data_IF_553633913850
#
_entry.id   IF_553633913850
#
_cell.length_a   1.000
_cell.length_b   1.000
_cell.length_c   1.000
_cell.angle_alpha   90.00
_cell.angle_beta   90.00
_cell.angle_gamma   90.00
#
_symmetry.space_group_name_H-M   'P 1'
#
loop_
_entity.id
_entity.type
_entity.pdbx_description
1 polymer ?
#
# COMPACT_ATOMS: atom_id res chain seq x y z
N UNK A 1 -42.83 38.00 17.71
CA UNK A 1 -43.21 36.80 17.96
C UNK A 1 -43.21 35.91 17.10
N UNK A 2 -42.11 34.82 16.81
CA UNK A 2 -42.26 33.39 16.42
C UNK A 2 -42.00 33.78 14.77
N UNK A 3 -40.49 33.40 14.28
CA UNK A 3 -39.83 32.30 14.12
C UNK A 3 -40.37 31.72 12.71
N UNK A 4 -39.93 31.64 11.84
CA UNK A 4 -38.71 30.82 11.46
C UNK A 4 -39.29 29.52 11.28
N UNK A 5 -39.02 28.54 10.00
CA UNK A 5 -39.16 27.19 9.49
C UNK A 5 -39.16 27.09 8.15
N UNK A 6 -38.00 26.95 7.72
CA UNK A 6 -37.44 27.03 6.59
C UNK A 6 -37.24 25.46 6.58
N UNK A 7 -37.80 24.40 5.64
CA UNK A 7 -37.41 23.25 4.73
C UNK A 7 -36.21 23.16 4.57
N UNK A 8 -35.04 22.53 5.57
CA UNK A 8 -33.87 21.77 4.85
C UNK A 8 -33.87 20.36 3.91
N UNK A 9 -34.21 20.35 2.90
CA UNK A 9 -33.98 19.24 1.92
C UNK A 9 -32.21 18.39 2.77
N UNK A 10 -32.47 17.16 3.22
CA UNK A 10 -31.33 16.71 3.80
C UNK A 10 -31.30 15.59 2.56
N UNK A 11 -29.97 15.44 1.98
CA UNK A 11 -29.47 14.49 1.16
C UNK A 11 -28.18 13.72 1.88
N UNK A 12 -28.59 12.57 1.32
CA UNK A 12 -28.18 11.14 2.12
C UNK A 12 -26.39 10.96 1.95
N UNK A 13 -25.70 11.36 2.36
CA UNK A 13 -24.34 10.92 2.21
C UNK A 13 -23.48 10.46 3.60
N UNK A 14 -23.57 8.68 3.50
CA UNK A 14 -23.20 8.08 4.69
C UNK A 14 -22.60 6.72 3.51
N UNK A 15 -21.15 6.73 3.66
CA UNK A 15 -20.68 5.77 4.04
C UNK A 15 -19.24 5.36 3.57
N UNK A 16 -18.18 5.97 4.23
CA UNK A 16 -16.65 5.25 4.47
C UNK A 16 -16.35 5.20 5.47
N UNK A 17 -17.22 5.67 6.99
CA UNK A 17 -16.48 5.93 8.57
C UNK A 17 -16.00 4.64 8.74
N UNK A 18 -16.10 3.33 8.09
CA UNK A 18 -16.04 2.49 9.51
C UNK A 18 -14.87 1.39 9.32
N UNK A 19 -13.73 1.65 8.66
CA UNK A 19 -12.84 0.80 8.42
C UNK A 19 -11.50 0.60 8.88
N UNK A 20 -11.24 2.49 9.85
CA UNK A 20 -9.96 2.30 10.50
C UNK A 20 -10.52 1.95 12.17
N UNK A 21 -11.34 1.57 13.03
CA UNK A 21 -11.20 1.67 13.86
C UNK A 21 -11.35 -0.01 15.05
N UNK A 22 -11.46 -0.72 14.40
CA UNK A 22 -11.74 -2.10 15.11
C UNK A 22 -10.70 -3.10 15.79
N UNK A 23 -9.56 -3.02 15.88
CA UNK A 23 -8.34 -3.93 15.40
C UNK A 23 -7.57 -3.73 17.18
N UNK A 24 -8.14 -2.89 18.12
CA UNK A 24 -7.83 -3.24 19.18
C UNK A 24 -8.42 -4.02 20.64
N UNK A 25 -9.33 -4.34 20.44
CA UNK A 25 -10.16 -5.52 21.24
C UNK A 25 -10.93 -6.62 20.75
N UNK A 26 -9.75 -7.64 20.43
CA UNK A 26 -10.52 -9.22 21.19
C UNK A 26 -9.73 -10.13 20.52
N UNK A 27 -8.95 -11.15 21.48
CA UNK A 27 -8.44 -12.31 21.70
C UNK A 27 -7.98 -12.63 23.06
N UNK A 28 -9.15 -12.97 23.84
CA UNK A 28 -9.46 -13.63 24.95
C UNK A 28 -10.45 -14.88 24.53
N UNK A 29 -9.40 -15.87 24.16
CA UNK A 29 -10.24 -17.58 24.12
C UNK A 29 -10.56 -18.22 25.88
N UNK A 30 -11.87 -18.19 26.13
CA UNK A 30 -11.92 -19.04 27.45
C UNK A 30 -11.97 -20.89 27.20
N UNK A 31 -11.10 -21.44 27.82
CA UNK A 31 -11.12 -23.16 28.11
C UNK A 31 -12.03 -23.73 28.56
N UNK A 32 -12.70 -24.77 28.10
CA UNK A 32 -13.80 -25.65 28.10
C UNK A 32 -13.60 -26.51 29.26
N UNK A 33 -14.67 -25.66 30.48
CA UNK A 33 -14.61 -26.71 31.23
C UNK A 33 -16.15 -27.46 30.49
N UNK A 34 -16.11 -29.09 31.21
CA UNK A 34 -17.24 -30.16 31.07
C UNK A 34 -17.21 -31.40 31.46
N UNK A 35 -16.27 -31.96 32.82
CA UNK A 35 -16.56 -33.24 33.04
C UNK A 35 -17.82 -33.30 33.40
N UNK A 36 -18.39 -35.16 32.78
CA UNK A 36 -19.36 -35.83 33.85
C UNK A 36 -18.50 -36.91 34.35
N UNK A 37 -19.25 -37.49 35.54
CA UNK A 37 -18.91 -38.48 36.01
C UNK A 37 -19.74 -39.91 35.85
N UNK A 38 -19.15 -40.67 35.93
CA UNK A 38 -19.40 -42.17 36.36
C UNK A 38 -20.60 -42.83 35.82
N UNK A 39 -20.10 -43.99 34.80
CA UNK A 39 -20.96 -44.96 35.43
C UNK A 39 -20.25 -46.45 35.02
N UNK A 40 -20.28 -47.17 36.45
CA UNK A 40 -19.42 -48.52 36.45
C UNK A 40 -20.74 -49.71 35.71
N UNK A 41 -19.64 -50.31 35.32
CA UNK A 41 -19.61 -52.43 35.65
C UNK A 41 -20.76 -52.55 35.32
N UNK A 42 -21.02 -53.68 34.45
CA UNK A 42 -21.40 -55.33 34.80
C UNK A 42 -21.29 -56.00 33.59
N UNK A 43 -20.04 -57.33 33.51
CA UNK A 43 -20.72 -58.48 33.50
C UNK A 43 -20.65 -58.56 31.94
N UNK A 44 -19.77 -59.76 31.07
CA UNK A 44 -19.50 -60.99 31.62
C UNK A 44 -19.13 -61.89 30.37
N UNK A 45 -17.76 -62.87 30.59
CA UNK A 45 -17.47 -63.77 29.56
C UNK A 45 -18.20 -63.95 28.36
N UNK A 46 -17.34 -64.26 27.09
CA UNK A 46 -16.04 -66.20 27.45
C UNK A 46 -15.92 -65.89 25.65
N UNK A 47 -14.23 -66.96 26.51
CA UNK A 47 -13.74 -67.90 25.11
C UNK A 47 -13.21 -67.08 23.76
N UNK A 48 -11.98 -67.23 24.23
CA UNK A 48 -11.25 -67.41 23.09
C UNK A 48 -10.85 -68.56 21.79
N UNK A 49 -11.32 -68.32 20.68
CA UNK A 49 -10.46 -69.25 19.37
C UNK A 49 -10.42 -68.76 17.87
N UNK A 50 -10.33 -69.12 17.08
CA UNK A 50 -8.95 -69.82 16.67
C UNK A 50 -8.78 -69.40 14.85
N UNK A 51 -7.56 -68.82 14.57
CA UNK A 51 -7.13 -69.23 13.12
C UNK A 51 -7.61 -67.80 12.15
N UNK A 52 -5.94 -67.17 11.67
CA UNK A 52 -5.13 -67.10 11.10
C UNK A 52 -5.88 -67.78 9.49
N UNK A 53 -6.13 -66.82 8.67
CA UNK A 53 -6.74 -66.77 7.44
C UNK A 53 -6.41 -65.97 6.47
N UNK A 54 -5.16 -65.99 5.75
CA UNK A 54 -4.86 -65.11 4.54
C UNK A 54 -3.40 -63.66 4.70
N UNK A 55 -2.37 -63.52 5.34
CA UNK A 55 -1.75 -62.51 4.60
C UNK A 55 -1.90 -62.45 3.45
N UNK A 56 -2.36 -61.56 3.01
CA UNK A 56 -2.13 -60.70 1.85
C UNK A 56 -1.88 -59.02 1.90
N UNK A 57 -0.55 -58.33 2.12
CA UNK A 57 -0.54 -58.00 2.34
C UNK A 57 -1.08 -56.86 0.80
N UNK A 58 -1.27 -55.38 0.79
CA UNK A 58 -0.65 -53.92 0.41
C UNK A 58 -1.46 -53.12 1.70
N UNK A 59 -0.77 -53.24 2.88
CA UNK A 59 -0.75 -51.88 3.67
C UNK A 59 0.31 -50.69 2.59
N UNK A 60 -0.01 -49.97 1.84
CA UNK A 60 0.83 -48.58 2.24
C UNK A 60 0.34 -47.23 1.34
N UNK A 61 -0.04 -46.32 2.20
CA UNK A 61 -0.51 -45.02 1.40
C UNK A 61 0.47 -44.30 0.80
N UNK A 62 0.50 -44.42 -0.51
CA UNK A 62 1.45 -43.41 -1.55
C UNK A 62 0.63 -42.11 -1.42
N UNK A 63 0.73 -41.49 -0.60
CA UNK A 63 1.08 -40.03 -0.32
C UNK A 63 2.36 -39.63 -0.59
N UNK A 64 3.42 -39.73 -1.29
CA UNK A 64 4.43 -39.22 -1.33
C UNK A 64 4.52 -38.30 -2.69
N UNK A 65 4.76 -37.09 -2.35
CA UNK A 65 4.89 -35.77 -3.49
C UNK A 65 4.28 -34.83 -3.06
N UNK A 66 4.74 -33.61 -1.82
CA UNK A 66 4.17 -32.65 -1.81
C UNK A 66 5.14 -31.87 -0.93
N UNK A 67 6.29 -32.26 -0.61
CA UNK A 67 7.32 -31.16 0.35
C UNK A 67 8.38 -30.51 -0.44
N UNK A 68 8.88 -30.62 -1.32
CA UNK A 68 9.83 -30.22 -2.41
C UNK A 68 9.22 -28.88 -3.19
N UNK A 69 7.91 -29.49 -3.93
CA UNK A 69 7.37 -28.51 -4.88
C UNK A 69 6.65 -26.90 -3.78
N UNK A 70 6.55 -27.00 -2.38
CA UNK A 70 6.08 -26.10 -1.74
C UNK A 70 7.62 -25.14 -1.50
N UNK A 71 8.69 -25.88 -0.99
CA UNK A 71 9.88 -24.81 -0.77
C UNK A 71 10.02 -23.92 -2.52
N UNK A 72 10.04 -24.56 -3.10
CA UNK A 72 10.58 -23.78 -4.47
C UNK A 72 9.56 -22.99 -5.07
N UNK A 73 8.16 -23.68 -4.94
CA UNK A 73 7.19 -22.67 -5.04
C UNK A 73 7.10 -21.05 -4.02
N UNK A 74 7.41 -21.84 -2.70
CA UNK A 74 7.66 -20.08 -1.78
C UNK A 74 8.82 -19.96 -2.79
N UNK A 75 10.05 -19.97 -2.91
CA UNK A 75 11.38 -19.44 -3.55
C UNK A 75 10.45 -18.62 -4.88
N UNK A 76 10.18 -19.30 -5.37
CA UNK A 76 10.05 -18.86 -7.07
C UNK A 76 8.70 -17.83 -6.69
N UNK A 77 7.97 -18.11 -5.99
CA UNK A 77 7.21 -16.69 -5.84
C UNK A 77 7.80 -15.53 -4.62
N UNK A 78 8.66 -15.79 -3.67
CA UNK A 78 9.95 -14.95 -3.17
C UNK A 78 10.35 -14.09 -4.17
N UNK A 79 10.72 -14.60 -5.36
CA UNK A 79 11.74 -14.06 -6.30
C UNK A 79 10.65 -13.19 -7.28
N UNK A 80 9.34 -13.72 -7.73
CA UNK A 80 8.49 -13.11 -8.18
C UNK A 80 8.42 -12.10 -7.54
N UNK A 81 8.09 -12.33 -6.22
CA UNK A 81 7.35 -11.15 -5.60
C UNK A 81 8.44 -9.96 -5.81
N UNK A 82 9.72 -10.34 -5.23
CA UNK A 82 10.84 -9.24 -5.18
C UNK A 82 11.35 -8.43 -6.65
N UNK A 83 10.60 -9.17 -7.94
CA UNK A 83 10.80 -8.36 -9.03
C UNK A 83 9.99 -7.32 -9.16
N UNK A 84 8.59 -7.77 -8.82
CA UNK A 84 7.96 -7.29 -8.79
C UNK A 84 7.66 -5.66 -7.85
N UNK A 85 8.59 -5.93 -6.93
CA UNK A 85 8.81 -5.07 -5.99
C UNK A 85 10.00 -4.21 -6.26
N UNK A 86 10.67 -4.43 -7.19
CA UNK A 86 11.56 -3.71 -7.57
C UNK A 86 11.66 -3.04 -9.34
N UNK A 87 10.09 -3.43 -9.76
CA UNK A 87 9.89 -3.09 -10.78
C UNK A 87 9.85 -1.38 -10.63
N UNK A 88 10.12 -0.69 -11.89
CA UNK A 88 10.41 1.01 -11.89
C UNK A 88 8.70 1.12 -12.07
N UNK A 89 8.14 2.12 -12.08
CA UNK A 89 6.33 2.37 -12.29
C UNK A 89 6.52 4.13 -12.36
N UNK A 90 5.69 4.57 -13.03
CA UNK A 90 5.46 6.12 -12.87
C UNK A 90 3.99 6.02 -12.01
N UNK A 91 3.76 6.87 -11.11
CA UNK A 91 2.63 7.27 -10.37
C UNK A 91 1.63 8.38 -11.20
N UNK A 92 0.75 7.97 -11.64
CA UNK A 92 -0.27 8.52 -11.82
C UNK A 92 -1.52 8.75 -11.11
N UNK A 93 -2.33 9.64 -11.32
CA UNK A 93 -2.99 10.19 -10.76
C UNK A 93 -4.58 10.11 -11.25
N UNK A 94 -5.59 8.93 -10.32
CA UNK A 94 -6.99 8.75 -10.45
C UNK A 94 -8.02 9.45 -9.77
N UNK A 95 -8.51 10.52 -10.09
CA UNK A 95 -9.35 11.47 -9.05
C UNK A 95 -10.89 10.40 -8.70
N UNK A 96 -11.05 10.50 -7.68
CA UNK A 96 -11.96 10.08 -7.10
C UNK A 96 -13.22 10.44 -6.87
N UNK A 97 -13.40 11.77 -7.00
CA UNK A 97 -14.69 12.76 -6.69
C UNK A 97 -14.45 12.90 -8.45
N UNK A 98 -16.39 13.68 -8.31
CA UNK A 98 -16.86 13.81 -9.66
C UNK A 98 -16.73 15.77 -9.63
N UNK A 99 -15.93 16.16 -9.33
CA UNK A 99 -15.93 17.87 -9.21
C UNK A 99 -15.29 18.27 -10.88
N UNK A 100 -15.54 19.82 -11.08
CA UNK A 100 -15.03 20.41 -12.03
C UNK A 100 -13.61 20.17 -12.16
N UNK A 101 -12.59 20.31 -10.69
CA UNK A 101 -11.40 20.19 -11.18
C UNK A 101 -10.75 19.02 -11.13
N UNK A 102 -11.54 17.87 -10.80
CA UNK A 102 -10.97 16.32 -10.98
C UNK A 102 -10.52 16.33 -12.39
N UNK A 103 -11.07 16.85 -13.51
CA UNK A 103 -10.44 17.06 -15.03
C UNK A 103 -8.97 17.84 -15.40
N UNK A 104 -8.95 18.36 -14.43
CA UNK A 104 -7.73 18.79 -14.25
C UNK A 104 -6.25 17.81 -13.90
N UNK A 105 -6.88 16.80 -13.01
CA UNK A 105 -6.12 16.17 -12.24
C UNK A 105 -5.60 14.88 -12.81
N UNK A 106 -7.13 14.18 -13.03
CA UNK A 106 -7.60 12.89 -13.82
C UNK A 106 -6.05 12.62 -15.16
N UNK A 107 -5.84 11.73 -14.86
CA UNK A 107 -4.62 10.90 -16.11
C UNK A 107 -3.36 12.31 -15.68
N UNK A 108 -3.06 12.76 -14.70
CA UNK A 108 -2.13 13.59 -14.49
C UNK A 108 -0.87 12.73 -13.99
N UNK A 109 0.14 13.13 -13.97
CA UNK A 109 1.53 12.66 -12.91
C UNK A 109 2.11 12.85 -11.77
N UNK A 110 2.32 12.20 -10.84
CA UNK A 110 3.37 12.73 -9.82
C UNK A 110 4.70 13.18 -10.37
N UNK A 111 4.84 14.80 -9.77
CA UNK A 111 6.49 14.65 -10.04
C UNK A 111 7.06 15.15 -8.93
N UNK A 112 7.80 15.61 -8.97
CA UNK A 112 9.32 15.85 -7.70
C UNK A 112 9.94 17.30 -8.15
N UNK A 113 9.66 17.99 -7.37
CA UNK A 113 10.67 19.60 -7.09
C UNK A 113 10.49 20.33 -5.28
N UNK A 114 12.02 20.63 -5.27
CA UNK A 114 11.79 21.51 -3.99
C UNK A 114 11.56 20.64 -2.95
N UNK A 115 11.51 19.21 -2.89
CA UNK A 115 11.72 18.07 -1.70
C UNK A 115 10.33 18.16 -1.01
N UNK A 116 9.25 18.21 -2.42
CA UNK A 116 7.35 18.36 -1.97
C UNK A 116 6.99 17.93 -3.60
N UNK A 117 6.00 16.91 -3.17
CA UNK A 117 5.70 15.97 -4.18
C UNK A 117 4.22 16.90 -4.90
N UNK A 118 4.45 17.09 -6.11
CA UNK A 118 3.58 17.32 -6.91
C UNK A 118 2.66 17.04 -7.79
N UNK A 119 1.55 17.09 -8.67
CA UNK A 119 1.06 16.47 -9.60
C UNK A 119 1.27 17.55 -11.28
N UNK A 120 1.44 17.15 -12.05
CA UNK A 120 1.47 17.98 -13.66
C UNK A 120 1.18 16.82 -14.78
N UNK A 121 1.60 17.28 -15.90
CA UNK A 121 1.61 16.61 -17.03
C UNK A 121 2.08 15.53 -17.20
N UNK A 122 2.11 14.46 -17.92
CA UNK A 122 3.06 13.17 -18.01
C UNK A 122 3.88 13.55 -18.63
N UNK A 123 3.92 14.45 -19.74
CA UNK A 123 4.81 14.93 -20.91
C UNK A 123 5.67 16.20 -19.97
N UNK A 124 7.21 15.88 -19.98
CA UNK A 124 7.55 17.61 -19.55
C UNK A 124 7.63 18.60 -20.28
N UNK A 125 7.28 18.50 -21.79
CA UNK A 125 6.91 19.67 -22.77
C UNK A 125 6.05 20.66 -22.55
N UNK A 126 5.16 19.79 -21.79
CA UNK A 126 3.60 20.34 -21.22
C UNK A 126 3.39 21.08 -19.72
N UNK A 127 4.41 20.95 -19.06
CA UNK A 127 4.82 21.60 -17.95
C UNK A 127 5.37 22.85 -18.07
N UNK A 128 4.26 23.87 -16.97
CA UNK A 128 4.76 25.31 -16.83
C UNK A 128 5.70 25.35 -15.77
N UNK A 129 6.37 24.51 -15.40
CA UNK A 129 7.22 24.66 -14.23
C UNK A 129 7.92 23.49 -14.38
N UNK A 130 9.32 23.41 -14.69
CA UNK A 130 10.25 22.63 -14.25
C UNK A 130 10.35 21.46 -13.26
N UNK A 131 10.24 20.49 -13.33
CA UNK A 131 9.88 19.45 -12.77
C UNK A 131 10.00 17.66 -13.27
N UNK A 132 10.58 16.57 -11.82
CA UNK A 132 10.93 15.77 -12.37
C UNK A 132 9.82 14.68 -12.48
N UNK A 133 9.64 13.81 -13.56
CA UNK A 133 8.91 12.70 -13.20
C UNK A 133 9.72 11.35 -12.47
N UNK A 134 9.79 11.58 -11.34
CA UNK A 134 10.37 10.54 -10.33
C UNK A 134 9.72 8.85 -11.51
N UNK A 135 10.51 8.20 -11.54
CA UNK A 135 10.28 6.51 -11.46
C UNK A 135 10.58 6.32 -9.98
N UNK A 136 9.37 5.04 -9.40
CA UNK A 136 9.45 4.70 -8.02
C UNK A 136 9.69 3.52 -8.27
N UNK A 137 10.01 2.87 -6.90
CA UNK A 137 9.97 1.59 -6.83
C UNK A 137 10.06 0.73 -5.36
N UNK A 138 9.71 -0.19 -4.73
CA UNK A 138 9.81 -0.61 -3.46
C UNK A 138 11.02 -1.25 -2.92
N UNK A 139 11.42 -0.83 -2.12
CA UNK A 139 12.48 -1.51 -1.23
C UNK A 139 12.43 -1.58 0.45
N UNK A 140 13.14 -2.44 0.84
CA UNK A 140 13.19 -1.89 2.43
C UNK A 140 13.60 -1.05 2.91
N UNK A 141 12.69 -0.32 4.17
CA UNK A 141 13.17 1.21 4.56
C UNK A 141 14.59 0.98 5.64
N UNK A 142 15.48 1.27 4.99
CA UNK A 142 16.59 1.05 6.37
C UNK A 142 16.32 1.84 7.27
N UNK A 143 15.57 1.06 8.67
CA UNK A 143 16.07 1.74 9.83
C UNK A 143 17.13 1.91 10.56
N UNK A 144 17.20 3.79 10.56
CA UNK A 144 18.16 3.68 11.94
C UNK A 144 18.86 2.70 13.37
N UNK A 145 20.39 2.72 13.96
CA UNK A 145 20.39 1.49 14.06
C UNK A 145 19.68 1.39 15.63
N UNK A 146 19.35 2.48 16.21
CA UNK A 146 17.91 2.85 17.42
C UNK A 146 16.71 2.34 17.18
N UNK A 147 16.18 2.46 16.50
CA UNK A 147 15.17 1.33 15.45
C UNK A 147 15.24 0.13 15.13
N UNK A 148 16.00 -0.59 14.56
CA UNK A 148 16.35 -1.54 13.90
C UNK A 148 15.28 -2.54 14.40
N UNK A 149 14.86 -2.88 15.79
CA UNK A 149 13.63 -3.62 15.58
C UNK A 149 12.12 -3.32 15.10
N UNK A 150 11.80 -1.79 14.53
CA UNK A 150 11.04 -1.54 14.47
C UNK A 150 10.99 -1.97 12.71
N UNK A 151 10.44 -3.13 12.19
CA UNK A 151 9.99 -3.35 11.19
C UNK A 151 9.04 -2.64 10.37
N UNK A 152 9.46 -1.39 10.25
CA UNK A 152 8.47 -0.72 8.82
C UNK A 152 8.39 -1.50 7.92
N UNK A 153 9.39 -2.23 7.03
CA UNK A 153 8.56 -2.71 6.08
C UNK A 153 8.89 -1.83 4.36
N UNK A 154 8.49 -2.24 3.47
CA UNK A 154 8.80 -1.67 2.24
C UNK A 154 8.74 0.06 2.68
N UNK A 155 9.81 0.66 1.96
CA UNK A 155 9.67 1.83 1.85
C UNK A 155 9.81 2.27 -0.12
N UNK A 156 8.92 3.50 -0.19
CA UNK A 156 9.25 3.63 -1.31
C UNK A 156 10.44 4.87 -2.28
N UNK A 157 11.01 4.42 -3.02
CA UNK A 157 12.38 5.04 -3.66
C UNK A 157 11.86 5.92 -4.70
N UNK A 158 12.61 7.03 -5.15
CA UNK A 158 12.01 7.68 -6.87
C UNK A 158 13.00 8.27 -7.00
N UNK A 159 13.54 8.20 -8.17
CA UNK A 159 14.42 8.82 -9.38
C UNK A 159 14.15 10.67 -8.91
N UNK A 160 14.96 11.25 -8.85
CA UNK A 160 14.63 12.85 -8.61
C UNK A 160 15.47 13.49 -9.08
N UNK A 161 16.22 12.67 -9.96
CA UNK A 161 16.78 13.30 -11.12
C UNK A 161 17.61 12.43 -12.40
N UNK A 162 17.53 12.47 -13.46
CA UNK A 162 17.86 11.63 -14.49
C UNK A 162 19.47 11.28 -14.90
N UNK A 163 20.36 12.20 -14.52
CA UNK A 163 21.68 11.99 -14.90
C UNK A 163 22.55 12.84 -13.85
N UNK A 164 23.40 12.75 -12.94
CA UNK A 164 23.77 11.19 -12.76
C UNK A 164 21.91 10.74 -11.93
N UNK A 165 21.19 9.41 -11.93
CA UNK A 165 20.11 9.43 -11.37
C UNK A 165 20.19 9.20 -9.35
N UNK A 166 19.69 10.35 -8.93
CA UNK A 166 19.67 10.26 -7.66
C UNK A 166 18.57 9.64 -7.27
N UNK A 167 18.58 8.83 -6.10
CA UNK A 167 17.33 8.47 -5.18
C UNK A 167 16.75 9.39 -4.15
N UNK A 168 15.56 9.61 -4.09
CA UNK A 168 15.28 9.64 -2.40
C UNK A 168 13.81 8.77 -2.19
N UNK A 169 13.61 8.73 -0.85
CA UNK A 169 13.08 8.16 -0.35
C UNK A 169 11.65 9.18 -0.64
N UNK A 170 10.51 8.45 -0.97
CA UNK A 170 8.65 9.04 -0.40
C UNK A 170 8.19 9.04 1.16
N UNK A 171 7.79 9.91 1.32
CA UNK A 171 7.08 9.87 2.85
C UNK A 171 6.62 11.00 3.05
N UNK A 172 4.87 11.06 3.89
CA UNK A 172 4.28 11.93 4.03
C UNK A 172 4.97 12.49 5.71
N UNK A 173 4.96 13.79 5.27
CA UNK A 173 5.00 14.61 6.59
C UNK A 173 3.95 14.46 7.76
N UNK A 174 4.69 13.99 9.08
CA UNK A 174 3.66 13.68 10.03
C UNK A 174 2.96 14.61 10.60
N UNK A 175 3.29 15.71 10.28
CA UNK A 175 2.64 17.44 10.99
C UNK A 175 2.18 18.00 10.23
N UNK A 176 2.19 17.87 8.76
CA UNK A 176 1.62 18.56 7.70
C UNK A 176 0.96 17.85 6.64
N UNK A 177 1.06 16.54 7.13
CA UNK A 177 0.40 15.57 6.21
C UNK A 177 0.65 15.75 4.48
N UNK A 178 1.99 16.34 4.39
CA UNK A 178 2.33 16.83 2.81
C UNK A 178 3.00 15.85 2.36
N UNK A 179 3.10 14.96 0.84
CA UNK A 179 4.36 14.13 0.58
C UNK A 179 5.16 14.79 0.42
N UNK A 180 6.16 14.49 0.92
CA UNK A 180 7.65 14.64 0.16
C UNK A 180 8.44 13.64 -0.18
N UNK A 181 10.04 14.49 -0.40
CA UNK A 181 10.79 13.25 -0.93
C UNK A 181 12.01 13.85 -0.52
N UNK A 182 12.80 13.08 -0.11
CA UNK A 182 14.30 13.10 0.70
C UNK A 182 15.03 12.00 1.06
N UNK A 183 16.46 12.19 1.92
CA UNK A 183 17.05 11.35 2.30
C UNK A 183 16.97 10.48 3.38
N UNK A 184 17.36 9.52 3.62
CA UNK A 184 17.04 8.65 4.84
C UNK A 184 17.22 9.85 6.45
N UNK A 185 17.60 10.70 6.14
CA UNK A 185 17.46 11.02 7.17
C UNK A 185 16.73 12.22 7.65
N UNK A 186 16.33 12.72 6.53
CA UNK A 186 15.13 13.57 6.57
C UNK A 186 13.48 12.80 6.54
N UNK A 187 13.71 11.57 6.19
CA UNK A 187 12.73 11.21 5.74
C UNK A 187 12.27 10.35 7.09
N UNK A 188 13.03 9.92 8.05
CA UNK A 188 13.31 8.82 8.93
C UNK A 188 12.61 9.59 10.73
N UNK A 189 12.20 10.76 10.63
CA UNK A 189 11.10 11.12 11.75
C UNK A 189 9.98 11.83 10.97
N UNK A 190 9.74 11.45 9.87
CA UNK A 190 7.82 11.29 9.74
C UNK A 190 7.64 9.60 8.78
N UNK A 191 7.00 9.57 7.96
CA UNK A 191 6.24 8.86 7.73
C UNK A 191 6.84 8.08 6.47
N UNK A 192 7.84 7.14 6.51
CA UNK A 192 8.39 6.67 5.20
C UNK A 192 7.98 5.44 4.81
N UNK A 193 7.50 4.69 5.78
CA UNK A 193 6.74 3.09 5.45
C UNK A 193 5.99 2.83 6.54
N UNK A 194 4.37 2.02 6.39
CA UNK A 194 4.87 0.60 5.12
C UNK A 194 4.22 1.22 3.49
N UNK A 195 4.72 1.50 3.10
CA UNK A 195 4.71 1.60 1.37
C UNK A 195 4.22 -0.10 0.82
N UNK A 196 2.86 0.15 -0.18
CA UNK A 196 2.11 -0.94 -0.57
C UNK A 196 1.45 -0.86 -1.93
N UNK A 197 1.22 -1.65 -2.38
CA UNK A 197 -0.15 -1.61 -3.33
C UNK A 197 -1.07 -2.27 -2.77
N UNK A 198 -1.87 -2.16 -3.60
CA UNK A 198 -3.90 -3.01 -3.71
C UNK A 198 -4.32 -2.79 -5.29
N UNK A 199 -5.20 -3.28 -5.40
CA UNK A 199 -6.24 -3.54 -6.29
C UNK A 199 -5.37 -4.14 -7.66
N UNK A 200 -4.77 -5.37 -7.10
CA UNK A 200 -3.89 -6.24 -8.23
C UNK A 200 -2.65 -5.45 -8.48
N UNK A 201 -1.99 -5.05 -7.68
CA UNK A 201 -0.68 -4.08 -8.01
C UNK A 201 -0.82 -2.88 -8.55
N UNK A 202 -1.76 -2.19 -8.75
CA UNK A 202 -1.93 -0.90 -9.18
C UNK A 202 -1.81 0.55 -8.20
N UNK A 203 -2.80 -0.22 -7.63
CA UNK A 203 -3.10 1.48 -6.49
C UNK A 203 -2.28 1.24 -5.59
N UNK A 204 -1.55 2.27 -5.35
CA UNK A 204 -0.41 2.76 -4.04
C UNK A 204 -1.18 3.13 -2.73
N UNK A 205 -0.62 2.95 -1.99
CA UNK A 205 -1.02 2.76 -0.53
C UNK A 205 0.11 2.96 0.35
N UNK A 206 -0.09 4.38 2.05
CA UNK A 206 1.23 4.30 2.37
C UNK A 206 0.40 4.25 4.33
N UNK A 207 1.02 3.02 4.50
CA UNK A 207 0.58 3.00 5.97
C UNK A 207 -1.08 2.40 6.36
N UNK A 208 -1.54 1.66 4.81
CA UNK A 208 -2.23 1.04 4.34
C UNK A 208 -3.70 2.20 4.20
N UNK A 209 -3.56 3.37 4.45
CA UNK A 209 -4.02 4.89 4.33
C UNK A 209 -4.07 4.57 2.46
N UNK A 210 -5.22 5.07 1.95
CA UNK A 210 -5.18 5.26 0.86
C UNK A 210 -6.15 6.77 0.47
N UNK A 211 -6.01 7.55 1.53
CA UNK A 211 -6.89 8.81 1.66
C UNK A 211 -5.91 9.46 1.11
N UNK A 212 -5.27 9.74 0.01
CA UNK A 212 -4.82 10.83 -0.78
C UNK A 212 -5.31 11.82 -1.08
N UNK A 213 -5.09 13.29 -1.03
CA UNK A 213 -5.64 14.25 -1.55
C UNK A 213 -4.93 15.13 -2.42
N UNK A 214 -5.40 15.97 -3.51
CA UNK A 214 -4.64 17.03 -4.53
C UNK A 214 -5.00 18.17 -3.55
N UNK A 215 -4.37 19.11 -3.50
CA UNK A 215 -4.64 20.73 -2.82
C UNK A 215 -3.87 21.41 -3.72
N UNK A 216 -5.00 22.35 -4.35
CA UNK A 216 -4.63 23.48 -5.18
C UNK A 216 -4.11 24.87 -4.25
N UNK A 217 -2.70 24.74 -4.42
CA UNK A 217 -1.95 26.08 -3.49
C UNK A 217 -1.19 26.64 -4.15
N UNK A 218 -0.36 27.70 -3.65
CA UNK A 218 1.19 27.92 -4.03
C UNK A 218 2.55 27.60 -3.84
N UNK A 219 2.99 27.24 -4.76
CA UNK A 219 4.41 26.35 -4.52
C UNK A 219 5.30 28.16 -3.41
N UNK A 220 6.52 27.82 -3.01
CA UNK A 220 7.34 28.40 -2.45
C UNK A 220 7.98 29.69 -4.09
N UNK A 221 7.88 29.72 -5.04
CA UNK A 221 7.89 30.44 -6.28
C UNK A 221 6.60 31.06 -6.15
N UNK A 222 5.73 31.06 -5.89
CA UNK A 222 4.07 31.65 -5.61
C UNK A 222 3.28 31.73 -6.80
N UNK A 223 3.60 30.01 -7.62
CA UNK A 223 2.98 29.80 -8.69
C UNK A 223 2.31 28.40 -8.11
N UNK A 224 0.68 28.72 -8.76
CA UNK A 224 -0.39 27.69 -8.53
C UNK A 224 0.35 26.07 -9.03
N UNK A 225 0.13 25.29 -8.02
CA UNK A 225 -0.12 23.42 -8.28
C UNK A 225 -0.44 22.98 -7.47
N UNK A 226 -0.96 21.87 -8.12
CA UNK A 226 -1.35 20.68 -7.08
C UNK A 226 -0.98 20.29 -6.43
N UNK A 227 -0.49 19.80 -5.07
CA UNK A 227 0.35 19.53 -4.49
C UNK A 227 -0.29 18.09 -3.53
N UNK A 228 0.23 17.30 -3.62
CA UNK A 228 -0.07 15.52 -3.09
C UNK A 228 -0.28 16.23 -1.65
N UNK A 229 -1.30 15.38 -0.83
CA UNK A 229 -1.12 15.44 1.09
C UNK A 229 -1.83 13.72 1.23
N UNK A 230 -1.39 12.98 2.36
CA UNK A 230 -2.34 11.77 2.77
C UNK A 230 -2.88 12.68 4.27
N UNK A 231 -4.35 12.43 4.01
CA UNK A 231 -5.30 11.95 5.35
C UNK A 231 -4.61 10.82 6.33
N UNK A 232 -4.10 10.95 7.45
CA UNK A 232 -3.63 9.97 8.34
C UNK A 232 -4.90 10.14 9.42
N UNK A 233 -5.43 11.21 9.38
CA UNK A 233 -6.37 11.54 10.54
C UNK A 233 -7.84 10.93 10.48
N UNK A 234 -8.34 10.57 8.72
CA UNK A 234 -9.74 10.62 8.81
C UNK A 234 -10.47 11.31 8.56
N UNK A 235 -9.75 12.86 8.88
CA UNK A 235 -10.77 14.14 8.72
C UNK A 235 -10.78 14.99 7.27
N UNK A 236 -10.40 14.24 6.15
CA UNK A 236 -10.42 15.01 4.78
C UNK A 236 -8.89 16.31 5.50
N UNK A 237 -8.49 16.06 5.83
CA UNK A 237 -7.16 17.39 6.27
C UNK A 237 -7.92 18.28 6.69
N UNK A 238 -9.22 18.15 7.39
CA UNK A 238 -9.48 19.65 8.31
C UNK A 238 -8.41 19.97 9.56
N UNK A 239 -8.11 18.77 10.14
CA UNK A 239 -6.70 19.52 11.09
C UNK A 239 -5.55 20.33 10.47
N UNK A 240 -4.99 20.29 9.74
CA UNK A 240 -4.09 20.49 8.49
C UNK A 240 -4.12 21.69 7.92
N UNK A 241 -5.26 21.58 7.44
CA UNK A 241 -5.60 22.69 6.44
C UNK A 241 -6.79 23.74 6.94
N UNK A 242 -7.18 23.15 7.87
CA UNK A 242 -8.33 24.15 8.82
C UNK A 242 -9.31 24.23 8.25
N UNK A 243 -10.02 25.84 8.39
CA UNK A 243 -10.87 26.62 7.05
C UNK A 243 -10.10 27.32 6.11
N UNK A 244 -9.29 26.76 5.66
CA UNK A 244 -8.62 27.44 4.25
C UNK A 244 -9.39 27.41 3.19
N UNK A 245 -9.60 28.47 2.96
CA UNK A 245 -9.81 28.34 0.89
C UNK A 245 -9.36 27.89 -0.05
N UNK A 246 -9.13 26.82 -0.05
CA UNK A 246 -8.41 25.92 -1.01
C UNK A 246 -9.25 24.98 -1.71
N UNK A 247 -9.09 24.50 -2.74
CA UNK A 247 -9.97 23.54 -3.61
C UNK A 247 -8.96 22.63 -3.39
N UNK A 248 -9.77 21.51 -2.82
CA UNK A 248 -8.93 20.35 -2.09
C UNK A 248 -10.15 18.95 -3.01
N UNK A 249 -9.50 17.80 -3.95
CA UNK A 249 -9.68 16.74 -4.20
C UNK A 249 -9.70 15.76 -3.83
N UNK A 250 -10.59 14.61 -3.74
CA UNK A 250 -10.08 12.82 -3.30
C UNK A 250 -9.24 12.67 -4.36
N UNK A 251 -8.01 11.83 -4.07
CA UNK A 251 -7.18 11.03 -5.39
C UNK A 251 -6.77 9.90 -5.22
N UNK A 252 -6.26 8.90 -6.47
CA UNK A 252 -5.75 7.68 -5.63
C UNK A 252 -4.33 7.65 -6.52
N UNK A 253 -3.87 7.40 -6.15
CA UNK A 253 -2.23 6.90 -7.06
C UNK A 253 -2.27 5.65 -7.84
N UNK A 254 -2.18 5.26 -8.85
CA UNK A 254 -1.97 4.46 -9.66
C UNK A 254 -0.48 4.16 -10.51
N UNK A 255 0.10 2.81 -10.14
CA UNK A 255 0.70 2.69 -11.01
C UNK A 255 1.13 2.18 -12.60
N UNK A 256 1.56 3.17 -13.20
CA UNK A 256 2.18 2.45 -14.71
C UNK A 256 3.27 1.92 -14.78
N UNK A 257 3.36 0.55 -14.79
CA UNK A 257 5.11 0.07 -15.05
C UNK A 257 5.77 0.98 -16.07
N UNK A 258 7.06 0.92 -15.95
CA UNK A 258 7.95 1.29 -16.92
C UNK A 258 8.23 0.52 -17.86
N UNK A 259 7.72 0.40 -18.74
CA UNK A 259 7.74 -0.91 -19.89
C UNK A 259 9.49 -0.95 -20.30
N UNK A 260 10.17 -1.89 -19.69
CA UNK A 260 11.34 -2.33 -19.80
C UNK A 260 11.54 -2.58 -21.22
N UNK A 261 11.77 -1.84 -22.36
CA UNK A 261 12.65 -1.76 -23.70
C UNK A 261 13.74 -2.85 -23.20
N UNK A 262 13.14 -4.27 -24.34
CA UNK A 262 14.94 -4.91 -24.11
C UNK A 262 15.36 -4.44 -24.61
N UNK A 263 16.75 -4.35 -24.07
CA UNK A 263 17.89 -3.79 -24.71
C UNK A 263 18.36 -4.75 -25.94
N UNK A 264 18.36 -4.08 -27.11
CA UNK A 264 18.67 -4.14 -28.73
C UNK A 264 20.11 -5.30 -28.43
N UNK A 265 19.84 -6.75 -29.07
CA UNK A 265 21.11 -7.27 -29.20
C UNK A 265 22.09 -6.73 -29.31
N UNK A 266 22.99 -6.20 -28.66
CA UNK A 266 24.16 -5.37 -29.48
C UNK A 266 25.62 -6.04 -29.84
N UNK A 267 25.49 -6.41 -31.27
CA UNK A 267 26.72 -7.18 -31.94
C UNK A 267 27.38 -8.60 -31.67
N UNK A 268 26.95 -9.32 -33.22
CA UNK A 268 28.81 -9.34 -33.31
C UNK A 268 29.10 -9.09 -34.65
N UNK A 269 29.92 -7.64 -35.05
CA UNK A 269 30.82 -7.67 -36.40
C UNK A 269 31.89 -8.42 -36.49
N UNK A 270 32.44 -8.27 -37.73
CA UNK A 270 33.46 -9.36 -37.95
C UNK A 270 32.94 -10.60 -38.44
N UNK A 271 33.59 -10.46 -40.11
CA UNK A 271 34.41 -10.22 -40.50
C UNK A 271 34.39 -9.71 -42.15
#
# INVERSE_FOLDING_TARGET
MGSEAQDRILSPRTSILSACADIHHKNQTPLPNNLPTNYLANNHNSTASSMIGLLAITAIPTVTGIALGCSEQRKQNSREDDEKRMAKFYTDVECTEDVEEADELDGKRVVLRNNKVYIDDPNPANRKIESHAGQAFYIDYPEPDHMKDLKRGLGLVSTIQDSPPMLNWLYCDKDTHELKYGNRTQSCEHVPAPWNWTDKETTIVLERCWGFYAVKEKDEQGNWAWAVYLDRDGDELQRVLGDREGVVVGIRLKRTLVELVPADGGQKGGS
#
